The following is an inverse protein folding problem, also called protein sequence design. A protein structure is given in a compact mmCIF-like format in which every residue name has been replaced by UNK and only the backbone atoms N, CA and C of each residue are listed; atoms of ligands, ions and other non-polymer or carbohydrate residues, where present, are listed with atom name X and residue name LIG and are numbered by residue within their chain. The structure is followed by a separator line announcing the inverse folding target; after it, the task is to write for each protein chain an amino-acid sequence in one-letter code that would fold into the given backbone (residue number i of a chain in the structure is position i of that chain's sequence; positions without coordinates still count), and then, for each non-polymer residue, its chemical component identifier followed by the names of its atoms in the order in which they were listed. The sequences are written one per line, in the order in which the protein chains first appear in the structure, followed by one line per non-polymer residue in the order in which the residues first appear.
data_IF_273781045992
#
_entry.id   IF_273781045992
#
_cell.length_a   1.000
_cell.length_b   1.000
_cell.length_c   1.000
_cell.angle_alpha   90.00
_cell.angle_beta   90.00
_cell.angle_gamma   90.00
#
_symmetry.space_group_name_H-M   'P 1'
#
loop_
_entity.id
_entity.type
_entity.pdbx_description
1 polymer ?
#
# COMPACT_ATOMS: atom_id res chain seq x y z
N UNK A 1 51.96 10.26 15.37
CA UNK A 1 51.94 9.08 15.68
C UNK A 1 51.96 8.04 14.92
N UNK A 2 52.73 6.92 15.01
CA UNK A 2 53.17 5.90 13.81
C UNK A 2 52.31 4.88 12.91
N UNK A 3 52.49 5.16 11.67
CA UNK A 3 51.69 4.24 10.57
C UNK A 3 51.97 3.07 11.13
N UNK A 4 53.17 2.74 11.69
CA UNK A 4 53.14 1.17 11.46
C UNK A 4 51.99 0.37 12.91
N UNK A 5 51.68 0.92 13.78
CA UNK A 5 51.00 0.44 14.81
C UNK A 5 49.20 0.53 14.24
N UNK A 6 48.92 1.39 13.02
CA UNK A 6 47.75 1.30 12.57
C UNK A 6 47.84 0.36 11.67
N UNK A 7 48.71 -0.16 10.79
CA UNK A 7 48.85 -1.01 10.04
C UNK A 7 48.72 -3.09 10.96
N UNK A 8 49.38 -2.65 11.80
CA UNK A 8 49.81 -4.02 12.69
C UNK A 8 48.26 -4.18 13.53
N UNK A 9 47.34 -3.10 13.96
CA UNK A 9 46.00 -3.41 14.46
C UNK A 9 45.20 -4.18 13.47
N UNK A 10 45.43 -3.30 12.26
CA UNK A 10 44.68 -3.95 11.23
C UNK A 10 44.98 -5.63 11.00
N UNK A 11 46.38 -5.98 10.65
CA UNK A 11 46.64 -7.34 10.69
C UNK A 11 45.95 -8.11 12.04
N UNK A 12 46.25 -7.80 13.10
CA UNK A 12 45.86 -8.46 14.15
C UNK A 12 43.77 -8.74 14.23
N UNK A 13 43.27 -7.77 13.92
CA UNK A 13 42.02 -7.91 13.67
C UNK A 13 41.51 -9.01 12.49
N UNK A 14 42.20 -8.88 11.24
CA UNK A 14 42.11 -9.46 10.29
C UNK A 14 41.80 -11.14 10.37
N UNK A 15 43.13 -11.41 11.34
CA UNK A 15 43.98 -12.40 11.56
C UNK A 15 42.22 -13.07 12.56
N UNK A 16 41.44 -12.17 13.10
CA UNK A 16 41.13 -12.70 14.26
C UNK A 16 39.28 -13.16 13.89
N UNK A 17 39.59 -12.17 12.72
CA UNK A 17 37.78 -12.77 11.80
C UNK A 17 38.04 -13.99 11.09
N UNK A 18 39.27 -14.35 10.56
CA UNK A 18 39.65 -15.52 9.97
C UNK A 18 39.54 -16.41 10.87
N UNK A 19 40.31 -16.30 11.95
CA UNK A 19 40.05 -17.98 13.15
C UNK A 19 38.00 -17.72 13.91
N UNK A 20 37.65 -16.74 13.42
CA UNK A 20 36.17 -16.93 13.57
C UNK A 20 35.26 -17.70 13.10
N UNK A 21 35.41 -16.75 11.57
CA UNK A 21 35.16 -17.65 10.44
C UNK A 21 35.64 -19.50 9.96
N UNK A 22 37.26 -19.50 10.39
CA UNK A 22 37.30 -21.16 10.17
C UNK A 22 36.63 -21.71 11.73
N UNK A 23 36.12 -21.29 12.57
CA UNK A 23 35.85 -22.34 13.35
C UNK A 23 34.12 -22.12 13.64
N UNK A 24 33.56 -21.18 12.95
CA UNK A 24 32.05 -21.68 12.29
C UNK A 24 31.72 -22.50 11.30
N UNK A 25 32.85 -22.62 10.35
CA UNK A 25 33.24 -23.64 9.47
C UNK A 25 33.50 -24.57 10.10
N UNK A 26 34.56 -25.08 11.01
CA UNK A 26 34.39 -26.72 11.99
C UNK A 26 33.15 -27.21 12.81
N UNK A 27 32.51 -26.17 13.35
CA UNK A 27 31.12 -26.21 14.25
C UNK A 27 30.14 -26.55 13.26
N UNK A 28 29.98 -26.36 11.26
CA UNK A 28 28.76 -26.74 10.87
C UNK A 28 29.37 -28.06 9.78
N UNK A 29 30.36 -28.35 9.80
CA UNK A 29 30.83 -29.62 9.07
C UNK A 29 29.45 -30.72 9.70
N UNK A 30 29.00 -31.59 8.70
CA UNK A 30 27.44 -32.21 8.78
C UNK A 30 28.59 -33.95 8.94
N UNK A 31 27.81 -34.50 10.68
CA UNK A 31 28.54 -35.69 11.37
C UNK A 31 28.09 -37.11 10.12
N UNK A 32 28.44 -37.58 9.14
CA UNK A 32 28.33 -38.79 8.74
C UNK A 32 27.77 -39.96 10.08
N UNK A 33 26.52 -40.15 10.11
CA UNK A 33 26.31 -41.38 10.78
C UNK A 33 25.61 -42.00 9.56
N UNK A 34 26.29 -43.12 9.48
CA UNK A 34 26.64 -44.41 8.70
C UNK A 34 25.42 -45.76 9.04
N UNK A 35 24.23 -46.38 8.88
CA UNK A 35 24.05 -47.84 9.09
C UNK A 35 22.47 -48.01 8.54
N UNK A 36 22.69 -48.21 7.20
CA UNK A 36 22.64 -49.93 7.09
C UNK A 36 21.51 -50.51 7.07
N UNK A 37 21.18 -51.18 6.36
CA UNK A 37 19.83 -51.80 5.54
C UNK A 37 19.41 -52.89 6.07
N UNK A 38 17.95 -53.16 6.46
CA UNK A 38 17.02 -54.63 6.43
C UNK A 38 15.62 -54.66 6.67
N UNK A 39 15.15 -55.23 5.21
CA UNK A 39 13.89 -55.00 5.11
C UNK A 39 13.11 -56.08 5.44
N UNK A 40 11.85 -55.96 5.27
CA UNK A 40 10.84 -57.65 4.75
C UNK A 40 9.35 -57.13 5.33
N UNK A 41 8.61 -56.91 3.72
CA UNK A 41 7.43 -57.06 3.70
C UNK A 41 6.96 -58.38 4.06
N UNK A 42 5.94 -58.23 4.68
CA UNK A 42 4.24 -59.74 4.86
C UNK A 42 3.62 -59.00 5.14
N UNK A 43 2.29 -58.92 3.99
CA UNK A 43 1.02 -59.07 4.51
C UNK A 43 0.24 -60.01 5.15
N UNK A 44 -0.57 -59.57 6.01
CA UNK A 44 -2.44 -60.25 5.91
C UNK A 44 -3.12 -59.83 7.26
N UNK A 45 -4.22 -60.58 7.35
CA UNK A 45 -5.65 -59.47 8.03
C UNK A 45 -5.19 -60.62 9.60
N UNK A 46 -5.86 -59.94 10.45
CA UNK A 46 -6.67 -60.29 11.93
C UNK A 46 -7.42 -59.13 12.54
N UNK A 47 -8.42 -59.38 12.83
CA UNK A 47 -9.64 -58.71 13.62
C UNK A 47 -9.26 -58.86 15.00
N UNK A 48 -10.05 -57.86 16.06
CA UNK A 48 -10.66 -58.01 16.68
C UNK A 48 -9.83 -56.73 18.08
N UNK A 49 -10.12 -55.84 18.48
CA UNK A 49 -11.48 -55.05 19.49
C UNK A 49 -11.07 -56.17 20.69
N UNK A 50 -10.83 -55.58 22.03
CA UNK A 50 -11.52 -55.35 23.70
C UNK A 50 -11.43 -54.37 23.73
N UNK A 51 -13.13 -53.96 24.11
CA UNK A 51 -13.90 -54.57 25.33
C UNK A 51 -13.59 -53.62 26.93
N UNK A 52 -14.29 -52.46 27.22
CA UNK A 52 -14.57 -52.41 28.60
C UNK A 52 -16.21 -52.41 28.49
N UNK A 53 -16.75 -52.93 29.50
CA UNK A 53 -17.90 -53.72 29.90
C UNK A 53 -19.17 -53.03 30.22
N UNK A 54 -20.17 -52.85 30.16
CA UNK A 54 -21.35 -51.98 30.64
C UNK A 54 -22.48 -52.21 29.90
N UNK A 55 -23.41 -53.53 30.16
CA UNK A 55 -24.70 -54.09 30.51
C UNK A 55 -26.21 -52.90 29.96
N UNK A 56 -27.32 -53.10 29.17
CA UNK A 56 -27.75 -54.22 28.51
C UNK A 56 -29.36 -53.48 27.95
N UNK A 57 -29.57 -54.59 27.32
CA UNK A 57 -30.81 -54.19 26.28
C UNK A 57 -32.00 -54.03 26.21
N UNK A 58 -32.79 -53.20 25.79
CA UNK A 58 -33.98 -53.40 25.11
C UNK A 58 -35.03 -52.30 25.15
N UNK A 59 -35.44 -51.66 23.65
CA UNK A 59 -35.57 -52.27 22.57
C UNK A 59 -36.68 -51.79 21.74
N UNK A 60 -36.70 -51.46 20.29
CA UNK A 60 -37.69 -50.75 19.15
C UNK A 60 -37.40 -49.18 19.67
N UNK A 61 -37.57 -48.31 18.10
CA UNK A 61 -37.89 -48.71 17.07
C UNK A 61 -37.74 -47.23 15.95
N UNK A 62 -37.10 -47.69 15.04
CA UNK A 62 -36.72 -46.74 13.91
C UNK A 62 -38.29 -45.93 13.43
N UNK A 63 -38.61 -45.06 13.56
CA UNK A 63 -39.83 -44.31 13.12
C UNK A 63 -40.61 -43.31 13.86
N UNK A 64 -39.89 -42.69 14.53
CA UNK A 64 -40.48 -41.03 14.56
C UNK A 64 -39.38 -39.94 15.38
N UNK A 65 -38.46 -39.66 14.60
CA UNK A 65 -37.79 -38.03 15.31
C UNK A 65 -38.12 -36.73 15.63
N UNK A 66 -39.88 -36.87 15.10
CA UNK A 66 -40.52 -36.15 15.78
C UNK A 66 -40.61 -35.62 17.47
N UNK A 67 -40.37 -36.51 18.20
CA UNK A 67 -40.61 -36.65 19.73
C UNK A 67 -39.16 -36.24 20.05
N UNK A 68 -37.86 -36.03 19.43
CA UNK A 68 -36.88 -35.82 20.18
C UNK A 68 -36.35 -34.08 19.62
N UNK A 69 -37.61 -33.10 19.59
CA UNK A 69 -37.50 -32.02 18.96
C UNK A 69 -38.73 -31.33 20.06
N UNK A 70 -39.09 -31.80 21.18
CA UNK A 70 -40.31 -31.40 21.73
C UNK A 70 -39.82 -31.13 23.43
N UNK A 71 -39.02 -31.37 23.98
CA UNK A 71 -38.73 -31.19 25.32
C UNK A 71 -38.59 -29.72 25.56
N UNK A 72 -38.94 -28.88 25.95
CA UNK A 72 -39.06 -27.97 26.46
C UNK A 72 -38.41 -27.29 27.98
N UNK A 73 -37.48 -28.45 28.64
CA UNK A 73 -36.17 -28.04 29.09
C UNK A 73 -35.10 -28.42 29.10
N UNK A 74 -35.00 -28.59 27.51
CA UNK A 74 -33.48 -29.05 27.56
C UNK A 74 -32.30 -27.83 27.39
N UNK A 75 -32.84 -26.55 27.74
CA UNK A 75 -32.48 -25.30 27.23
C UNK A 75 -32.85 -24.49 28.36
N UNK A 76 -32.37 -24.76 29.48
CA UNK A 76 -32.42 -23.76 30.76
C UNK A 76 -31.41 -24.60 31.69
N UNK A 77 -30.19 -24.19 33.11
CA UNK A 77 -29.58 -23.24 32.59
C UNK A 77 -28.57 -23.24 33.70
N UNK A 78 -27.62 -22.60 33.39
CA UNK A 78 -26.49 -22.23 34.00
C UNK A 78 -26.25 -20.79 33.99
N UNK A 79 -26.72 -19.91 34.62
CA UNK A 79 -26.72 -18.54 34.83
C UNK A 79 -25.62 -18.60 35.69
N UNK A 80 -24.15 -18.34 34.95
CA UNK A 80 -23.57 -16.89 35.27
C UNK A 80 -23.64 -15.81 35.38
N UNK A 81 -24.12 -14.89 36.00
CA UNK A 81 -24.08 -13.61 35.97
C UNK A 81 -22.99 -12.84 35.87
N UNK A 82 -22.74 -13.14 34.63
CA UNK A 82 -22.10 -12.06 34.41
C UNK A 82 -21.70 -11.59 32.95
N UNK A 83 -22.44 -12.35 31.91
CA UNK A 83 -22.75 -12.00 30.44
C UNK A 83 -23.88 -11.29 30.17
N UNK A 84 -23.63 -9.92 31.18
CA UNK A 84 -24.49 -8.17 30.74
C UNK A 84 -24.12 -7.81 29.39
N UNK A 85 -25.15 -8.03 27.97
CA UNK A 85 -25.27 -7.45 27.05
C UNK A 85 -23.86 -6.99 26.34
N UNK A 86 -22.96 -7.56 25.90
CA UNK A 86 -21.85 -6.94 24.79
C UNK A 86 -23.24 -6.78 23.82
N UNK A 87 -23.22 -5.34 23.19
CA UNK A 87 -23.46 -5.19 22.05
C UNK A 87 -22.44 -5.89 21.12
N UNK A 88 -22.73 -6.30 19.78
CA UNK A 88 -22.34 -6.54 18.79
C UNK A 88 -21.24 -5.99 17.80
N UNK A 89 -21.71 -4.34 18.23
CA UNK A 89 -20.75 -2.91 17.60
C UNK A 89 -19.62 -3.18 18.16
N UNK A 90 -18.96 -3.85 19.36
CA UNK A 90 -17.86 -3.44 19.63
C UNK A 90 -16.83 -4.67 19.66
N UNK A 91 -17.28 -5.34 18.36
CA UNK A 91 -15.87 -6.19 18.09
C UNK A 91 -14.85 -5.64 17.09
N UNK A 92 -13.94 -6.37 17.50
CA UNK A 92 -12.41 -5.98 16.79
C UNK A 92 -12.03 -6.81 15.66
N UNK A 93 -11.85 -6.65 14.71
CA UNK A 93 -10.67 -7.31 13.90
C UNK A 93 -9.53 -6.74 13.45
N UNK A 94 -8.17 -7.76 13.12
CA UNK A 94 -6.76 -7.53 12.53
C UNK A 94 -7.14 -7.56 11.05
N UNK A 95 -6.81 -6.01 10.35
CA UNK A 95 -5.85 -6.12 9.26
C UNK A 95 -4.34 -5.99 9.49
N UNK A 96 -3.43 -7.12 8.71
CA UNK A 96 -2.29 -7.37 8.81
C UNK A 96 -1.62 -7.28 7.40
N UNK A 97 -0.53 -6.22 7.27
CA UNK A 97 0.26 -6.48 5.79
C UNK A 97 1.25 -6.25 6.18
N UNK A 98 2.32 -6.84 5.29
CA UNK A 98 3.75 -7.25 5.67
C UNK A 98 4.33 -6.36 4.07
N UNK A 99 5.62 -5.49 4.09
CA UNK A 99 5.96 -5.73 3.08
C UNK A 99 7.61 -5.22 3.66
N UNK A 100 8.65 -5.92 2.88
CA UNK A 100 9.88 -5.99 3.09
C UNK A 100 10.18 -6.76 5.16
N UNK A 101 10.65 -5.74 6.07
CA UNK A 101 11.08 -5.77 7.35
C UNK A 101 9.94 -5.22 8.19
N UNK A 102 9.17 -4.59 7.40
CA UNK A 102 7.78 -4.53 8.46
C UNK A 102 6.32 -4.89 8.27
N UNK A 103 5.98 -4.14 9.37
CA UNK A 103 4.59 -4.78 9.86
C UNK A 103 3.78 -3.63 9.68
N UNK A 104 2.17 -3.30 9.23
CA UNK A 104 1.22 -3.04 9.27
C UNK A 104 0.08 -3.07 9.86
N UNK A 105 -0.22 -3.51 11.40
CA UNK A 105 -1.10 -4.14 12.12
C UNK A 105 -2.33 -2.76 12.44
N UNK A 106 -3.40 -2.70 11.70
CA UNK A 106 -5.17 -2.32 11.72
C UNK A 106 -6.28 -3.05 12.57
N UNK A 107 -6.38 -2.14 13.24
CA UNK A 107 -7.13 -2.79 14.55
C UNK A 107 -8.53 -2.11 13.71
N UNK A 108 -9.72 -2.89 13.54
CA UNK A 108 -10.72 -2.52 12.40
C UNK A 108 -11.89 -2.77 13.64
N UNK A 109 -13.42 -2.42 13.22
CA UNK A 109 -14.57 -2.61 13.98
C UNK A 109 -15.53 -4.11 12.90
N UNK A 110 -16.64 -3.95 12.84
CA UNK A 110 -17.41 -4.44 12.23
C UNK A 110 -17.29 -4.01 10.82
N UNK A 111 -17.41 -2.66 10.59
CA UNK A 111 -17.46 -2.16 9.29
C UNK A 111 -16.05 -1.89 8.50
N UNK A 112 -15.06 -2.49 9.07
CA UNK A 112 -13.50 -2.27 8.35
C UNK A 112 -13.08 -1.10 8.61
N UNK A 113 -13.71 -0.14 9.85
CA UNK A 113 -13.28 1.31 10.35
C UNK A 113 -11.98 1.02 10.82
N UNK A 114 -10.86 2.20 11.05
CA UNK A 114 -9.94 1.61 12.15
C UNK A 114 -11.00 2.27 13.44
N UNK A 115 -10.66 1.75 14.62
CA UNK A 115 -10.98 2.21 15.70
C UNK A 115 -9.60 3.11 16.44
N UNK A 116 -10.10 4.67 16.40
CA UNK A 116 -9.36 5.42 17.05
C UNK A 116 -9.79 5.95 18.29
N UNK A 117 -9.11 6.67 19.26
CA UNK A 117 -9.36 7.25 20.46
C UNK A 117 -8.49 6.16 21.75
N UNK A 118 -8.56 4.98 21.29
CA UNK A 118 -8.00 4.09 22.41
C UNK A 118 -6.31 3.74 21.83
N UNK A 119 -5.86 3.57 22.82
CA UNK A 119 -4.90 2.85 22.64
C UNK A 119 -4.46 0.90 22.83
N UNK A 120 -4.34 0.36 21.41
CA UNK A 120 -4.13 -0.99 21.26
C UNK A 120 -2.86 -1.30 21.88
N UNK A 121 -2.59 -2.32 22.15
CA UNK A 121 -1.17 -3.68 22.21
C UNK A 121 -1.95 -4.77 21.50
N UNK A 122 -1.02 -4.93 20.23
CA UNK A 122 -0.51 -6.11 20.16
C UNK A 122 0.14 -7.01 20.75
N UNK A 123 0.44 -8.48 20.23
CA UNK A 123 1.82 -9.34 20.85
C UNK A 123 2.36 -9.57 19.14
N UNK A 124 3.59 -9.89 18.91
CA UNK A 124 4.03 -10.79 17.91
C UNK A 124 4.59 -11.95 18.39
N UNK A 125 4.58 -13.23 17.75
CA UNK A 125 4.78 -14.05 18.14
C UNK A 125 4.18 -14.85 19.85
N UNK A 126 3.49 -14.09 20.67
CA UNK A 126 3.50 -14.07 21.58
C UNK A 126 4.10 -13.34 23.01
N UNK A 127 5.18 -12.85 22.16
CA UNK A 127 6.69 -12.22 22.60
C UNK A 127 6.87 -10.94 22.57
N UNK A 128 6.79 -10.43 21.52
CA UNK A 128 6.85 -9.17 22.05
C UNK A 128 5.96 -7.80 21.67
N UNK A 129 5.68 -6.73 22.17
CA UNK A 129 4.53 -6.13 23.09
C UNK A 129 4.80 -5.18 21.70
N UNK A 130 4.01 -4.47 20.78
CA UNK A 130 3.86 -3.44 20.06
C UNK A 130 2.66 -2.48 20.42
N UNK A 131 2.67 -1.30 20.58
CA UNK A 131 1.50 -0.23 21.21
C UNK A 131 0.85 0.60 20.41
N UNK A 132 -0.11 1.03 19.88
CA UNK A 132 -0.61 2.29 18.88
C UNK A 132 -0.23 3.43 20.01
N UNK A 133 0.58 4.43 19.70
CA UNK A 133 1.00 5.75 20.46
C UNK A 133 0.26 7.06 20.27
N UNK A 134 -0.31 7.10 18.69
CA UNK A 134 -0.92 7.93 18.32
C UNK A 134 -2.70 7.59 18.28
N UNK A 135 -3.49 6.20 18.59
CA UNK A 135 -4.77 6.08 19.12
C UNK A 135 -5.10 6.07 17.55
N UNK A 136 -4.84 5.73 16.59
CA UNK A 136 -4.92 6.03 15.16
C UNK A 136 -5.77 4.61 14.82
N UNK A 137 -5.41 3.46 15.67
CA UNK A 137 -6.06 2.39 15.40
C UNK A 137 -4.97 1.48 14.56
N UNK A 138 -3.57 2.33 14.06
CA UNK A 138 -2.73 1.54 13.58
C UNK A 138 -1.19 0.88 14.16
N UNK A 139 -0.66 0.23 13.72
CA UNK A 139 0.80 -0.18 14.63
C UNK A 139 1.32 -0.27 12.94
N UNK A 140 2.45 0.16 13.47
CA UNK A 140 3.41 0.34 12.62
C UNK A 140 4.74 -0.35 13.31
N UNK A 141 5.24 -1.85 12.92
CA UNK A 141 6.42 -2.46 13.21
C UNK A 141 7.41 -2.54 12.48
N UNK A 142 8.88 -1.80 12.72
CA UNK A 142 10.05 -2.03 11.69
C UNK A 142 10.98 -3.15 12.17
N UNK A 143 12.17 -3.17 10.80
CA UNK A 143 13.32 -3.66 11.00
C UNK A 143 13.10 -5.11 11.70
N UNK A 144 11.55 -6.08 11.07
CA UNK A 144 11.44 -7.63 11.35
C UNK A 144 12.30 -8.60 10.89
N UNK A 145 12.72 -9.85 11.19
CA UNK A 145 13.89 -10.34 10.48
C UNK A 145 12.56 -10.90 9.30
N UNK A 146 13.43 -11.84 8.60
CA UNK A 146 12.06 -12.98 7.55
C UNK A 146 11.77 -13.71 8.70
N UNK A 147 10.67 -13.92 8.26
CA UNK A 147 9.88 -15.15 8.62
C UNK A 147 8.60 -15.51 8.81
N UNK A 148 7.91 -16.09 9.68
CA UNK A 148 6.52 -16.40 9.84
C UNK A 148 6.51 -15.31 11.07
N UNK A 149 5.58 -14.73 11.69
CA UNK A 149 5.12 -14.06 12.28
C UNK A 149 3.40 -13.98 12.94
N UNK A 150 3.06 -14.67 14.19
CA UNK A 150 1.51 -14.51 14.38
C UNK A 150 1.78 -13.38 15.34
N UNK A 151 0.45 -12.46 14.96
CA UNK A 151 -0.32 -11.35 15.38
C UNK A 151 -1.63 -11.56 16.40
N UNK A 152 -1.35 -11.08 17.38
CA UNK A 152 -2.31 -11.43 18.60
C UNK A 152 -3.01 -10.11 19.19
N UNK A 153 -4.11 -9.73 19.07
CA UNK A 153 -4.27 -8.50 19.80
C UNK A 153 -4.74 -8.87 20.95
N UNK A 154 -4.24 -7.85 21.88
CA UNK A 154 -4.34 -8.02 23.84
C UNK A 154 -5.76 -7.43 23.76
N UNK A 155 -6.41 -8.30 24.91
CA UNK A 155 -7.63 -8.02 25.48
C UNK A 155 -8.28 -6.18 25.96
N UNK A 156 -8.89 -5.75 25.24
CA UNK A 156 -9.39 -4.35 25.74
C UNK A 156 -10.39 -4.23 26.63
N UNK A 157 -10.82 -3.52 27.47
CA UNK A 157 -11.97 -3.31 28.29
C UNK A 157 -13.01 -2.29 27.42
N UNK A 158 -14.57 -3.22 27.17
CA UNK A 158 -15.41 -2.57 26.19
C UNK A 158 -15.23 -3.05 24.61
N UNK A 159 -14.53 -3.61 24.44
CA UNK A 159 -14.50 -4.55 23.27
C UNK A 159 -14.11 -5.79 23.26
N UNK A 160 -14.17 -6.75 22.04
CA UNK A 160 -14.32 -8.15 21.59
C UNK A 160 -13.16 -8.48 20.65
N UNK A 161 -12.37 -8.39 21.54
CA UNK A 161 -10.94 -9.06 20.45
C UNK A 161 -11.38 -10.18 19.58
N UNK A 162 -10.42 -10.24 18.52
CA UNK A 162 -10.47 -11.65 18.06
C UNK A 162 -9.55 -12.51 18.82
N UNK A 163 -9.89 -14.14 19.25
CA UNK A 163 -9.69 -15.05 19.84
C UNK A 163 -8.42 -15.91 19.22
N UNK A 164 -8.34 -15.89 17.77
CA UNK A 164 -6.77 -16.25 17.11
C UNK A 164 -6.33 -15.10 16.44
N UNK A 165 -4.96 -15.41 16.37
CA UNK A 165 -4.08 -14.38 15.97
C UNK A 165 -4.10 -14.92 14.19
N UNK A 166 -3.11 -14.13 13.78
CA UNK A 166 -3.29 -13.41 12.32
C UNK A 166 -1.86 -13.74 11.91
N UNK A 167 -1.57 -15.07 11.28
CA UNK A 167 -0.21 -15.39 10.38
C UNK A 167 -0.09 -14.46 9.43
N UNK A 168 1.41 -14.16 9.19
CA UNK A 168 1.88 -12.85 8.25
C UNK A 168 3.51 -13.80 8.08
N UNK A 169 3.32 -13.34 6.84
CA UNK A 169 5.31 -13.66 6.34
C UNK A 169 5.79 -11.87 6.41
N UNK A 170 6.93 -12.33 6.75
CA UNK A 170 7.93 -11.21 6.97
C UNK A 170 8.92 -11.35 5.50
N UNK A 171 9.17 -10.24 4.40
CA UNK A 171 10.11 -11.70 3.58
C UNK A 171 11.50 -10.48 3.76
N UNK A 172 12.89 -11.18 3.16
CA UNK A 172 13.79 -10.02 3.68
C UNK A 172 14.42 -9.30 2.42
N UNK A 173 13.09 -9.20 1.61
CA UNK A 173 13.08 -8.02 0.29
C UNK A 173 11.22 -7.55 0.06
N UNK A 174 11.35 -6.64 -0.57
CA UNK A 174 10.60 -5.88 -0.99
C UNK A 174 10.11 -6.57 -2.65
N UNK A 175 9.18 -7.27 -2.03
CA UNK A 175 8.53 -7.61 -3.15
C UNK A 175 7.46 -6.33 -3.70
N UNK A 176 7.91 -5.68 -4.95
CA UNK A 176 7.51 -4.63 -5.50
C UNK A 176 5.71 -5.37 -6.34
N UNK A 177 5.02 -5.82 -5.53
CA UNK A 177 3.43 -6.84 -6.13
C UNK A 177 2.87 -6.64 -5.79
N UNK A 178 1.17 -6.14 -6.52
CA UNK A 178 0.00 -5.59 -5.87
C UNK A 178 -0.09 -6.08 -4.38
N UNK A 179 -0.98 -5.72 -3.86
CA UNK A 179 -1.54 -6.20 -2.57
C UNK A 179 -3.11 -6.24 -2.61
N UNK A 180 -3.32 -7.57 -2.69
CA UNK A 180 -4.92 -8.03 -3.42
C UNK A 180 -5.58 -7.08 -2.12
N UNK A 181 -5.35 -7.24 -0.93
CA UNK A 181 -6.53 -6.88 -0.11
C UNK A 181 -6.73 -5.45 0.24
N UNK A 182 -5.91 -4.49 -0.58
CA UNK A 182 -5.61 -3.34 -0.33
C UNK A 182 -6.81 -2.56 -0.43
N UNK A 183 -7.94 -2.39 -0.39
CA UNK A 183 -9.33 -1.96 -0.55
C UNK A 183 -10.06 -2.12 0.75
N UNK A 184 -9.40 -2.55 2.10
CA UNK A 184 -10.03 -2.48 2.81
C UNK A 184 -9.19 -1.09 3.77
N UNK A 185 -8.12 -0.52 2.51
CA UNK A 185 -7.26 0.45 3.96
C UNK A 185 -7.89 1.38 3.21
N UNK A 186 -8.35 1.87 1.65
CA UNK A 186 -8.95 2.53 0.73
C UNK A 186 -9.96 3.65 2.22
N UNK A 187 -9.59 4.45 2.16
CA UNK A 187 -10.53 5.82 2.60
C UNK A 187 -11.21 6.91 1.89
N UNK A 188 -12.60 7.25 2.17
CA UNK A 188 -12.90 8.62 1.60
C UNK A 188 -12.72 9.51 1.95
N UNK A 189 -12.85 10.77 1.55
CA UNK A 189 -12.59 12.03 1.92
C UNK A 189 -13.98 12.36 3.74
N UNK A 190 -14.79 11.24 3.46
CA UNK A 190 -15.86 11.43 4.34
C UNK A 190 -15.68 11.16 5.50
N UNK A 191 -14.28 10.34 5.72
CA UNK A 191 -13.58 9.52 7.03
C UNK A 191 -12.74 10.20 7.17
N UNK A 192 -12.05 11.26 6.76
CA UNK A 192 -11.18 12.38 7.11
C UNK A 192 -11.26 13.51 7.55
N UNK A 193 -10.22 14.47 8.02
CA UNK A 193 -10.27 16.04 7.55
C UNK A 193 -9.41 16.06 6.24
N UNK A 194 -10.18 16.22 5.59
CA UNK A 194 -9.91 16.60 3.85
C UNK A 194 -9.05 17.66 3.77
N UNK A 195 -9.38 18.81 4.47
CA UNK A 195 -8.71 19.55 4.36
C UNK A 195 -7.47 19.72 4.71
N UNK A 196 -7.11 19.17 6.23
CA UNK A 196 -5.51 19.32 6.54
C UNK A 196 -4.83 17.98 5.82
N UNK A 197 -5.35 17.13 4.89
CA UNK A 197 -4.77 15.51 4.67
C UNK A 197 -4.46 15.80 2.77
N UNK A 198 -4.88 17.12 2.23
CA UNK A 198 -5.18 17.65 0.93
C UNK A 198 -5.02 18.74 0.58
N UNK A 199 -4.14 19.11 1.10
CA UNK A 199 -4.03 20.68 0.43
C UNK A 199 -4.38 21.51 -0.95
N UNK A 200 -4.87 22.14 -1.08
CA UNK A 200 -4.64 22.86 -2.16
C UNK A 200 -3.59 23.72 -2.41
N UNK A 201 -2.03 23.01 -2.58
CA UNK A 201 -1.30 23.76 -2.92
C UNK A 201 -0.79 23.82 -4.55
N UNK A 202 -0.60 24.93 -5.22
CA UNK A 202 -0.78 25.02 -6.28
C UNK A 202 1.12 25.20 -6.63
N UNK A 203 1.48 24.46 -7.39
CA UNK A 203 2.99 24.68 -7.67
C UNK A 203 2.60 26.30 -8.53
N UNK A 204 3.60 27.32 -7.92
CA UNK A 204 3.39 28.24 -8.02
C UNK A 204 4.18 28.64 -9.01
N UNK A 205 4.47 29.45 -10.12
CA UNK A 205 5.39 29.46 -11.23
C UNK A 205 6.06 30.81 -10.61
N UNK A 206 7.50 30.30 -10.23
CA UNK A 206 8.18 31.03 -9.58
C UNK A 206 8.93 32.55 -10.47
N UNK A 207 8.71 32.33 -12.05
CA UNK A 207 9.08 33.05 -12.36
C UNK A 207 8.04 34.14 -13.99
N UNK A 208 7.14 33.94 -13.27
CA UNK A 208 6.03 34.55 -13.70
C UNK A 208 6.00 34.54 -15.38
N UNK A 209 6.06 33.24 -15.70
CA UNK A 209 6.60 32.54 -17.42
C UNK A 209 5.18 32.30 -17.77
N UNK A 210 4.82 31.76 -17.46
CA UNK A 210 3.45 30.87 -17.53
C UNK A 210 2.63 31.36 -18.37
N UNK A 211 2.05 30.38 -19.37
CA UNK A 211 1.59 30.98 -21.16
C UNK A 211 -0.12 30.24 -20.49
N UNK A 212 -0.74 31.42 -20.46
CA UNK A 212 -2.49 30.86 -20.80
C UNK A 212 -2.83 30.19 -21.37
N UNK A 213 -2.49 30.26 -23.04
CA UNK A 213 -2.98 29.73 -24.24
C UNK A 213 -2.48 28.84 -24.81
N UNK A 214 -3.27 27.71 -25.01
CA UNK A 214 -2.65 26.76 -26.11
C UNK A 214 -1.58 26.84 -27.36
N UNK A 215 -1.77 28.31 -27.63
CA UNK A 215 -1.68 28.76 -28.95
C UNK A 215 0.37 28.68 -29.21
N UNK A 216 0.51 28.90 -28.23
CA UNK A 216 2.50 28.50 -28.07
C UNK A 216 2.89 27.16 -28.09
N UNK A 217 2.57 26.15 -27.91
CA UNK A 217 3.03 24.90 -27.61
C UNK A 217 2.98 23.85 -28.97
N UNK A 218 3.89 23.58 -28.93
CA UNK A 218 4.68 22.99 -29.97
C UNK A 218 3.52 22.40 -30.83
N UNK A 219 3.56 22.61 -32.27
CA UNK A 219 2.89 21.64 -33.21
C UNK A 219 2.70 20.28 -33.28
N UNK A 220 3.65 19.59 -32.95
CA UNK A 220 4.19 18.25 -33.21
C UNK A 220 3.92 17.54 -31.73
N UNK A 221 3.05 18.08 -30.74
CA UNK A 221 2.15 17.35 -29.58
C UNK A 221 1.35 17.26 -29.38
N UNK A 222 0.61 16.19 -28.65
CA UNK A 222 -0.94 16.42 -28.38
C UNK A 222 -1.39 17.07 -27.34
N UNK A 223 -2.77 17.79 -27.48
CA UNK A 223 -3.13 18.23 -26.05
C UNK A 223 -3.94 17.66 -24.94
N UNK A 224 -3.54 17.69 -23.98
CA UNK A 224 -4.24 16.95 -22.58
C UNK A 224 -4.21 18.06 -21.16
N UNK A 225 -5.23 17.37 -20.44
CA UNK A 225 -5.27 18.06 -19.35
C UNK A 225 -4.84 17.32 -18.38
N UNK A 226 -4.85 17.56 -16.46
CA UNK A 226 -5.06 16.65 -15.97
C UNK A 226 -6.35 17.09 -14.96
N UNK A 227 -6.93 16.11 -14.28
CA UNK A 227 -7.84 16.82 -13.48
C UNK A 227 -7.66 15.98 -11.82
N UNK A 228 -8.59 16.80 -11.25
CA UNK A 228 -9.12 16.17 -9.70
C UNK A 228 -10.22 16.33 -9.46
N UNK A 229 -10.56 16.51 -8.08
CA UNK A 229 -11.33 16.83 -7.38
C UNK A 229 -11.40 18.55 -7.24
N UNK A 230 -10.46 19.29 -7.39
CA UNK A 230 -10.52 20.28 -8.09
C UNK A 230 -11.13 20.94 -8.69
N UNK A 231 -11.02 20.20 -10.11
CA UNK A 231 -11.83 20.98 -11.30
C UNK A 231 -13.47 20.92 -10.98
N UNK A 232 -14.25 19.71 -9.71
CA UNK A 232 -14.82 19.22 -9.97
C UNK A 232 -16.18 18.72 -11.40
N UNK A 233 -16.97 19.03 -11.38
CA UNK A 233 -17.97 18.62 -12.29
C UNK A 233 -17.55 19.45 -13.70
N UNK A 234 -17.23 17.95 -14.36
CA UNK A 234 -16.93 18.36 -15.76
C UNK A 234 -17.66 18.19 -16.91
N UNK A 235 -18.02 19.02 -18.19
CA UNK A 235 -18.22 18.45 -19.25
C UNK A 235 -17.70 18.05 -20.49
N UNK A 236 -17.48 16.77 -20.51
CA UNK A 236 -16.28 16.29 -21.28
C UNK A 236 -16.73 16.22 -22.74
N UNK A 237 -18.14 16.25 -23.04
CA UNK A 237 -18.48 16.54 -24.34
C UNK A 237 -17.75 17.93 -25.00
N UNK A 238 -17.54 19.19 -24.25
CA UNK A 238 -17.17 20.37 -24.46
C UNK A 238 -15.92 20.11 -24.48
N UNK A 239 -14.95 19.57 -23.38
CA UNK A 239 -13.42 19.48 -23.25
C UNK A 239 -12.92 18.67 -24.60
N UNK A 240 -13.58 17.44 -25.10
CA UNK A 240 -13.14 17.11 -26.23
C UNK A 240 -13.04 18.37 -27.31
N UNK A 241 -14.55 18.82 -27.39
CA UNK A 241 -14.72 19.88 -28.56
C UNK A 241 -13.16 20.39 -28.68
N UNK A 242 -12.89 21.30 -27.26
CA UNK A 242 -11.96 21.96 -27.48
C UNK A 242 -10.68 21.36 -27.76
N UNK A 243 -10.24 20.41 -28.56
CA UNK A 243 -9.16 19.69 -28.94
C UNK A 243 -8.52 18.57 -28.06
N UNK A 244 -8.64 18.89 -26.95
CA UNK A 244 -8.26 17.60 -25.86
C UNK A 244 -8.68 16.31 -26.49
N UNK A 245 -7.04 15.44 -26.23
CA UNK A 245 -7.44 14.10 -26.81
C UNK A 245 -6.28 13.68 -25.44
N UNK A 246 -6.01 13.67 -24.61
CA UNK A 246 -6.31 12.34 -23.25
C UNK A 246 -6.14 13.27 -21.97
N UNK A 247 -6.49 13.09 -21.07
CA UNK A 247 -6.41 13.41 -19.46
C UNK A 247 -5.79 12.53 -19.01
N UNK A 248 -5.00 13.16 -17.45
CA UNK A 248 -4.31 12.34 -16.48
C UNK A 248 -5.48 12.44 -15.61
N UNK A 249 -5.83 11.45 -14.64
CA UNK A 249 -7.00 11.57 -13.79
C UNK A 249 -6.55 11.26 -12.58
N UNK A 250 -6.31 12.17 -11.36
CA UNK A 250 -6.30 12.10 -10.15
C UNK A 250 -7.25 10.62 -9.56
N UNK A 251 -6.40 9.40 -9.26
CA UNK A 251 -7.55 8.41 -8.78
C UNK A 251 -7.30 8.19 -7.03
N UNK A 252 -6.16 9.41 -6.57
CA UNK A 252 -6.15 9.14 -5.11
C UNK A 252 -4.93 9.80 -4.36
N UNK A 253 -4.94 9.78 -3.38
CA UNK A 253 -3.59 10.59 -2.55
C UNK A 253 -3.38 9.93 -1.38
N UNK A 254 -2.11 9.87 -0.89
CA UNK A 254 -1.93 9.83 0.73
C UNK A 254 -2.03 10.85 1.20
N UNK A 255 -3.00 10.97 2.48
CA UNK A 255 -3.00 11.99 3.17
C UNK A 255 -1.32 12.50 3.78
N UNK A 256 -1.44 14.14 3.75
CA UNK A 256 -0.09 14.55 4.09
C UNK A 256 0.10 14.16 5.60
N UNK A 257 -0.94 14.66 6.74
CA UNK A 257 -0.43 14.45 8.15
C UNK A 257 -1.19 12.65 8.23
N UNK A 258 -1.92 11.99 8.28
CA UNK A 258 -2.53 10.37 8.71
C UNK A 258 -1.10 9.89 7.92
N UNK A 259 -1.16 9.67 6.69
CA UNK A 259 -1.15 8.83 5.80
C UNK A 259 -1.96 8.05 5.18
N UNK A 260 -3.37 8.03 5.33
CA UNK A 260 -4.22 7.74 4.95
C UNK A 260 -4.51 7.71 3.32
N UNK A 261 -4.58 6.52 2.92
CA UNK A 261 -4.92 6.51 1.21
C UNK A 261 -6.24 6.60 1.44
N UNK A 262 -6.59 7.63 -0.02
CA UNK A 262 -7.67 8.26 0.23
C UNK A 262 -7.85 7.96 -1.71
N UNK A 263 -9.23 8.10 -1.71
CA UNK A 263 -10.04 7.92 -3.29
C UNK A 263 -10.13 9.69 -3.19
N UNK A 264 -9.63 9.98 -4.81
CA UNK A 264 -9.95 10.99 -5.22
C UNK A 264 -11.53 11.50 -4.78
N UNK A 265 -12.72 11.86 -4.73
CA UNK A 265 -14.60 11.97 -4.86
C UNK A 265 -14.83 11.83 -6.17
N UNK A 266 -14.09 12.64 -7.01
CA UNK A 266 -14.32 12.58 -8.41
C UNK A 266 -13.36 11.69 -9.32
N UNK A 267 -12.64 10.98 -8.63
CA UNK A 267 -12.26 10.13 -9.67
C UNK A 267 -12.81 8.94 -10.70
N UNK A 268 -14.04 8.61 -10.37
CA UNK A 268 -14.76 7.34 -10.76
C UNK A 268 -15.59 8.35 -12.10
N UNK A 269 -16.27 9.33 -11.25
CA UNK A 269 -16.97 10.24 -12.72
C UNK A 269 -15.82 10.94 -13.60
N UNK A 270 -14.80 11.25 -13.62
CA UNK A 270 -14.13 11.55 -14.25
C UNK A 270 -13.45 10.88 -15.27
N UNK A 271 -12.88 9.45 -15.15
CA UNK A 271 -12.63 8.45 -15.49
C UNK A 271 -13.84 7.95 -16.97
N UNK A 272 -14.73 8.04 -16.09
CA UNK A 272 -16.22 7.49 -16.69
C UNK A 272 -16.39 8.57 -18.17
N UNK A 273 -16.29 9.76 -17.62
CA UNK A 273 -16.96 10.97 -18.44
C UNK A 273 -15.40 10.92 -19.61
N UNK A 274 -14.53 11.10 -18.97
CA UNK A 274 -13.27 11.42 -20.69
C UNK A 274 -13.29 9.95 -21.45
N UNK A 275 -13.42 8.64 -21.05
CA UNK A 275 -13.59 7.60 -21.34
C UNK A 275 -14.74 7.62 -22.62
N UNK A 276 -16.08 7.99 -22.24
CA UNK A 276 -17.67 8.25 -22.40
C UNK A 276 -17.34 8.93 -23.92
N UNK A 277 -16.33 10.42 -23.83
CA UNK A 277 -16.52 11.33 -24.80
C UNK A 277 -14.85 11.13 -25.61
N UNK A 278 -14.58 9.79 -25.82
CA UNK A 278 -13.43 9.23 -26.56
C UNK A 278 -12.31 10.03 -26.31
N UNK A 279 -11.63 10.52 -24.58
CA UNK A 279 -10.72 10.84 -24.39
C UNK A 279 -9.90 10.07 -23.90
N UNK A 280 -8.87 9.94 -24.35
CA UNK A 280 -7.48 8.50 -23.79
C UNK A 280 -7.12 9.40 -22.48
N UNK A 281 -7.11 8.15 -21.22
CA UNK A 281 -6.78 8.26 -19.85
C UNK A 281 -5.83 7.60 -19.64
N UNK A 282 -5.14 8.21 -18.69
CA UNK A 282 -4.11 7.76 -17.55
C UNK A 282 -4.64 8.17 -16.19
N UNK A 283 -3.83 7.90 -15.30
CA UNK A 283 -3.99 8.42 -13.66
C UNK A 283 -2.64 8.98 -13.17
N UNK A 284 -3.19 9.50 -12.16
CA UNK A 284 -1.99 9.63 -11.54
C UNK A 284 -2.07 10.02 -9.61
N UNK A 285 -1.25 9.54 -9.04
CA UNK A 285 -1.83 9.69 -7.32
C UNK A 285 -0.82 10.07 -6.50
N UNK A 286 -1.12 11.05 -5.65
CA UNK A 286 -0.14 12.09 -5.21
C UNK A 286 0.16 11.82 -3.79
N UNK A 287 1.92 11.33 -3.90
CA UNK A 287 2.33 10.96 -2.88
C UNK A 287 2.68 11.64 -1.74
N UNK A 288 2.51 10.92 -0.83
CA UNK A 288 3.19 11.81 0.52
C UNK A 288 4.08 10.14 1.89
N UNK A 289 4.08 9.32 0.49
CA UNK A 289 4.74 7.60 1.28
C UNK A 289 6.33 8.49 1.50
N UNK A 290 6.68 7.72 2.78
CA UNK A 290 7.87 8.00 3.71
C UNK A 290 8.63 6.71 3.10
N UNK A 291 8.45 6.37 3.00
CA UNK A 291 9.43 4.85 2.62
C UNK A 291 8.85 3.51 1.04
N UNK A 292 9.21 2.70 0.84
CA UNK A 292 9.20 1.65 -0.30
C UNK A 292 8.05 1.00 0.22
N UNK A 293 7.68 0.83 1.54
CA UNK A 293 6.22 0.22 1.89
C UNK A 293 5.10 1.10 1.61
N UNK A 294 4.83 2.20 2.03
CA UNK A 294 4.07 3.24 1.35
C UNK A 294 3.72 3.38 0.43
N UNK A 295 4.51 3.15 -0.24
CA UNK A 295 4.83 3.23 -2.04
C UNK A 295 4.08 2.28 -2.75
N UNK A 296 4.18 0.97 -2.37
CA UNK A 296 3.77 -0.17 -2.58
C UNK A 296 2.27 -0.23 -2.20
N UNK A 297 1.94 0.20 -1.36
CA UNK A 297 0.36 0.12 -0.78
C UNK A 297 0.11 1.27 -1.92
N UNK A 298 0.34 2.29 -2.07
CA UNK A 298 -0.17 3.71 -3.15
C UNK A 298 -0.16 2.88 -4.32
N UNK A 299 1.08 1.91 -4.99
CA UNK A 299 0.31 1.79 -6.22
C UNK A 299 -0.54 0.68 -6.21
N UNK A 300 -0.56 -0.23 -5.27
CA UNK A 300 -1.76 -1.26 -4.87
C UNK A 300 -2.74 -0.92 -4.67
N UNK A 301 -3.15 0.30 -4.00
CA UNK A 301 -5.09 1.18 -4.44
C UNK A 301 -4.62 1.67 -5.90
N UNK A 302 -3.71 1.97 -6.60
CA UNK A 302 -4.22 2.85 -8.00
C UNK A 302 -4.20 1.18 -9.28
N UNK A 303 -3.86 0.69 -9.08
CA UNK A 303 -4.01 -1.19 -9.28
C UNK A 303 -5.51 -1.82 -9.09
N UNK A 304 -6.05 -1.75 -7.47
CA UNK A 304 -7.25 -1.53 -7.75
C UNK A 304 -7.92 -1.03 -8.06
N UNK A 305 -7.86 0.38 -7.86
CA UNK A 305 -8.95 1.12 -8.89
C UNK A 305 -9.04 1.15 -10.26
N UNK A 306 -8.23 1.09 -10.79
CA UNK A 306 -8.13 0.72 -12.51
C UNK A 306 -8.36 -0.62 -12.87
N UNK A 307 -8.73 -1.53 -12.12
CA UNK A 307 -8.81 -2.70 -12.76
C UNK A 307 -9.65 -2.80 -13.75
N UNK A 308 -11.13 -1.94 -13.80
CA UNK A 308 -11.59 -2.52 -14.68
C UNK A 308 -11.62 -1.17 -15.70
N UNK A 309 -10.94 -0.41 -16.00
CA UNK A 309 -10.35 0.10 -17.17
C UNK A 309 -8.99 0.02 -18.20
N UNK A 310 -9.22 0.37 -19.16
CA UNK A 310 -8.20 0.13 -20.32
C UNK A 310 -7.53 1.53 -20.18
N UNK A 311 -6.32 2.01 -19.92
CA UNK A 311 -5.27 2.87 -19.43
C UNK A 311 -4.64 3.07 -20.91
N UNK A 312 -4.77 4.25 -21.84
CA UNK A 312 -3.74 4.41 -22.79
C UNK A 312 -2.85 5.70 -22.87
N UNK A 313 -2.57 5.85 -21.46
CA UNK A 313 -1.39 6.76 -20.78
C UNK A 313 -1.27 5.88 -19.51
N UNK A 314 0.20 6.64 -19.12
CA UNK A 314 0.39 5.38 -17.90
C UNK A 314 -0.14 5.87 -16.64
N UNK A 315 -0.03 5.24 -15.60
CA UNK A 315 -0.29 5.39 -14.10
C UNK A 315 0.99 6.10 -13.81
N UNK A 316 0.81 7.75 -13.38
CA UNK A 316 2.12 8.54 -12.09
C UNK A 316 1.78 8.07 -11.14
N UNK A 317 3.01 8.10 -10.26
CA UNK A 317 3.35 8.97 -9.29
C UNK A 317 3.93 10.47 -8.89
N UNK A 318 2.98 11.23 -8.44
CA UNK A 318 3.35 12.72 -8.24
C UNK A 318 3.74 12.62 -7.07
N UNK A 319 4.65 13.19 -7.11
CA UNK A 319 6.00 13.73 -6.27
C UNK A 319 6.46 14.57 -6.39
N UNK A 320 5.67 15.83 -5.19
CA UNK A 320 5.96 17.35 -4.85
C UNK A 320 5.63 17.46 -3.27
N UNK A 321 5.72 18.75 -3.17
CA UNK A 321 5.03 19.11 -1.29
C UNK A 321 3.83 19.33 -1.51
N UNK A 322 4.19 19.33 -0.54
CA UNK A 322 2.81 19.61 0.29
C UNK A 322 2.64 20.65 1.62
N UNK A 323 3.48 22.11 1.15
CA UNK A 323 3.12 22.87 1.69
C UNK A 323 4.21 22.93 3.00
N UNK A 324 5.43 22.41 2.85
CA UNK A 324 6.57 22.04 3.92
C UNK A 324 6.04 21.68 5.62
N UNK A 325 5.04 20.83 5.44
CA UNK A 325 4.46 19.68 6.56
C UNK A 325 4.30 19.16 6.32
N UNK A 326 4.35 18.69 4.97
CA UNK A 326 3.97 17.01 4.36
C UNK A 326 4.64 16.04 4.92
N UNK A 327 4.05 14.52 5.49
CA UNK A 327 5.16 13.56 5.78
C UNK A 327 6.15 13.44 4.67
N UNK A 328 6.25 13.58 3.28
CA UNK A 328 7.44 13.51 2.47
C UNK A 328 8.31 14.65 2.48
N UNK A 329 8.00 15.52 2.59
CA UNK A 329 8.50 17.01 2.59
C UNK A 329 10.09 16.77 2.69
N UNK A 330 10.60 16.08 3.97
CA UNK A 330 11.49 16.15 4.46
C UNK A 330 12.71 14.76 4.27
N UNK A 331 12.03 13.87 3.47
CA UNK A 331 12.46 12.75 2.58
C UNK A 331 14.09 13.60 1.58
N UNK A 332 15.02 12.69 2.02
CA UNK A 332 16.54 13.19 1.50
C UNK A 332 15.94 12.48 -0.02
N UNK A 333 17.11 12.73 -1.30
CA UNK A 333 17.20 12.74 -2.20
C UNK A 333 16.68 11.21 -2.63
N UNK A 334 17.74 10.25 -2.05
CA UNK A 334 17.75 8.67 -2.29
C UNK A 334 16.27 8.39 -1.98
N UNK A 335 16.21 9.10 -0.53
CA UNK A 335 14.85 8.18 -0.13
C UNK A 335 14.01 8.31 -0.96
N UNK A 336 13.38 9.66 -1.71
CA UNK A 336 12.45 9.82 -2.42
C UNK A 336 12.69 9.44 -3.85
N UNK A 337 13.90 9.07 -4.41
CA UNK A 337 14.18 8.29 -5.68
C UNK A 337 13.64 6.70 -5.09
N UNK A 338 13.73 6.19 -4.40
CA UNK A 338 13.47 4.73 -3.97
C UNK A 338 11.89 4.66 -4.03
N UNK A 339 11.60 5.43 -3.13
CA UNK A 339 9.92 5.49 -3.67
C UNK A 339 9.22 5.40 -4.32
N UNK A 340 9.91 6.89 -5.33
CA UNK A 340 9.43 6.61 -6.70
C UNK A 340 9.57 5.23 -7.42
N UNK A 341 10.76 4.80 -7.53
CA UNK A 341 11.12 3.65 -8.24
C UNK A 341 10.61 1.90 -7.77
N UNK A 342 10.17 2.33 -6.35
CA UNK A 342 9.41 0.81 -5.85
C UNK A 342 7.74 1.29 -5.95
N UNK A 343 6.99 2.01 -6.04
CA UNK A 343 5.50 2.56 -7.10
C UNK A 343 5.59 2.56 -8.34
N UNK A 344 6.76 2.69 -8.95
CA UNK A 344 6.48 2.71 -10.43
C UNK A 344 7.40 1.27 -10.66
N UNK A 345 7.87 0.51 -10.04
CA UNK A 345 8.17 -1.16 -10.28
C UNK A 345 6.97 -1.88 -9.77
N UNK A 346 6.07 -1.66 -8.82
CA UNK A 346 4.65 -2.16 -8.44
C UNK A 346 3.83 -2.31 -9.45
N UNK A 347 3.91 -0.77 -9.75
CA UNK A 347 2.90 -0.83 -11.16
C UNK A 347 2.93 -1.72 -12.73
N UNK A 348 4.60 -1.70 -12.94
CA UNK A 348 5.12 -2.50 -13.85
C UNK A 348 4.95 -3.92 -13.62
N UNK A 349 5.08 -4.39 -12.57
CA UNK A 349 4.84 -6.01 -12.27
C UNK A 349 3.33 -5.88 -12.14
N UNK A 350 2.66 -5.15 -12.31
CA UNK A 350 0.95 -5.68 -12.12
C UNK A 350 0.54 -5.62 -14.11
N UNK A 351 1.50 -4.93 -15.05
CA UNK A 351 1.57 -5.15 -16.21
C UNK A 351 0.95 -3.65 -16.73
N UNK A 352 0.86 -3.04 -15.88
CA UNK A 352 0.68 -1.27 -16.32
C UNK A 352 1.74 -0.74 -16.52
N UNK A 353 1.84 0.63 -17.53
CA UNK A 353 2.88 1.25 -17.81
C UNK A 353 2.67 2.57 -16.62
N UNK A 354 3.97 2.82 -16.17
CA UNK A 354 4.26 3.65 -14.81
C UNK A 354 5.45 5.09 -15.53
N UNK A 355 5.16 5.83 -14.66
CA UNK A 355 5.38 7.13 -14.73
C UNK A 355 5.53 8.16 -13.40
N UNK A 356 6.82 8.97 -13.75
CA UNK A 356 6.96 9.92 -12.48
C UNK A 356 6.73 11.50 -13.11
N UNK A 357 5.83 12.16 -12.23
CA UNK A 357 5.60 13.48 -12.61
C UNK A 357 6.33 14.22 -11.50
N UNK A 358 6.94 14.96 -11.62
CA UNK A 358 7.63 15.99 -10.79
C UNK A 358 8.01 17.59 -11.50
N UNK A 359 8.10 18.49 -10.81
CA UNK A 359 8.49 20.23 -11.50
C UNK A 359 9.56 19.88 -12.05
N UNK A 360 10.59 20.88 -12.80
CA UNK A 360 11.96 21.14 -12.72
C UNK A 360 12.87 20.93 -11.47
N UNK A 361 12.61 21.78 -10.49
CA UNK A 361 13.13 21.80 -9.58
C UNK A 361 13.50 20.86 -8.82
N UNK A 362 12.44 19.57 -9.05
CA UNK A 362 12.40 18.56 -8.58
C UNK A 362 13.12 17.61 -9.12
N UNK A 363 12.83 17.45 -10.48
CA UNK A 363 14.34 16.39 -10.78
C UNK A 363 15.06 16.96 -10.89
N UNK A 364 15.55 18.17 -10.88
CA UNK A 364 17.18 18.40 -10.61
C UNK A 364 17.84 18.75 -9.39
N UNK A 365 16.90 18.75 -8.19
CA UNK A 365 17.23 18.72 -6.93
C UNK A 365 16.62 17.80 -6.18
N UNK A 366 16.21 17.18 -5.91
CA UNK A 366 15.22 16.28 -5.49
C UNK A 366 14.72 14.66 -4.89
N UNK A 367 15.24 14.53 -6.40
CA UNK A 367 15.07 13.28 -7.28
C UNK A 367 16.53 12.73 -7.81
N UNK A 368 16.95 11.84 -8.01
CA UNK A 368 18.18 11.07 -8.85
C UNK A 368 17.40 10.74 -10.47
N UNK A 369 17.24 11.42 -11.38
CA UNK A 369 16.19 11.11 -12.13
C UNK A 369 17.14 10.70 -13.23
N UNK A 370 18.18 9.89 -13.01
CA UNK A 370 18.62 8.78 -14.34
C UNK A 370 18.29 7.26 -13.90
N UNK A 371 17.81 7.85 -12.23
CA UNK A 371 17.40 6.30 -11.92
C UNK A 371 15.73 5.74 -12.50
N UNK A 372 14.84 7.20 -12.53
CA UNK A 372 13.92 6.95 -12.80
C UNK A 372 13.40 6.99 -14.66
N UNK A 373 14.59 7.32 -15.42
CA UNK A 373 14.72 7.23 -16.48
C UNK A 373 13.68 5.92 -17.46
N UNK A 374 13.73 5.00 -16.84
CA UNK A 374 12.95 3.65 -17.89
C UNK A 374 11.86 3.60 -17.47
N UNK A 375 11.37 4.80 -16.61
CA UNK A 375 9.54 5.07 -16.43
C UNK A 375 9.49 6.44 -17.36
N UNK A 376 8.06 6.52 -17.37
CA UNK A 376 7.63 7.67 -18.43
C UNK A 376 7.70 8.68 -17.65
N UNK A 377 8.18 9.93 -18.18
CA UNK A 377 8.59 11.15 -17.21
C UNK A 377 7.60 12.32 -17.99
N UNK A 378 7.14 12.87 -16.52
CA UNK A 378 5.59 13.66 -16.88
C UNK A 378 6.25 14.90 -16.09
N UNK A 379 7.05 15.69 -16.71
CA UNK A 379 8.01 17.29 -16.49
C UNK A 379 6.89 18.21 -16.26
N UNK A 380 6.92 18.90 -14.95
CA UNK A 380 6.06 20.68 -14.56
C UNK A 380 6.90 21.54 -14.92
N UNK A 381 6.95 22.47 -15.71
CA UNK A 381 7.83 23.61 -15.92
C UNK A 381 6.87 24.56 -16.99
N UNK A 382 6.66 25.61 -16.32
CA UNK A 382 5.36 26.83 -16.64
C UNK A 382 5.77 27.55 -17.82
N UNK A 383 6.20 27.21 -18.75
CA UNK A 383 6.77 28.12 -19.58
C UNK A 383 6.31 27.75 -21.50
N UNK A 384 7.10 28.85 -22.21
CA UNK A 384 6.60 28.60 -23.50
C UNK A 384 7.82 27.56 -24.09
N UNK A 385 9.11 26.97 -23.41
CA UNK A 385 10.27 26.40 -23.84
C UNK A 385 10.92 26.19 -22.55
N UNK A 386 10.87 24.64 -22.41
CA UNK A 386 11.38 23.41 -21.44
C UNK A 386 12.82 24.14 -21.32
N UNK A 387 13.76 24.59 -20.38
CA UNK A 387 14.82 24.54 -19.63
C UNK A 387 15.31 23.39 -19.20
N UNK A 388 14.87 22.26 -18.77
CA UNK A 388 15.27 20.64 -18.28
C UNK A 388 15.73 20.19 -19.81
N UNK A 389 16.90 19.73 -19.08
CA UNK A 389 17.93 18.97 -20.31
C UNK A 389 17.38 17.66 -20.20
N UNK A 390 16.99 16.92 -19.18
CA UNK A 390 16.68 15.48 -19.08
C UNK A 390 15.24 15.25 -20.31
N UNK A 391 15.63 13.66 -20.48
CA UNK A 391 14.26 13.12 -21.44
C UNK A 391 12.92 13.64 -20.31
N UNK A 392 12.36 13.80 -21.27
CA UNK A 392 10.63 13.77 -20.84
C UNK A 392 9.91 14.05 -22.13
N UNK A 393 8.49 13.01 -21.60
CA UNK A 393 7.72 12.12 -22.86
C UNK A 393 6.04 13.35 -22.87
N UNK A 394 5.81 14.14 -21.41
CA UNK A 394 4.79 14.42 -21.02
C UNK A 394 5.85 16.01 -20.36
N UNK A 395 4.70 17.19 -20.60
CA UNK A 395 4.71 18.51 -20.12
C UNK A 395 3.92 19.31 -20.01
N UNK A 396 3.71 19.66 -18.82
CA UNK A 396 2.74 20.15 -17.73
C UNK A 396 3.27 21.84 -17.91
N UNK A 397 2.87 22.63 -18.60
CA UNK A 397 3.14 24.08 -19.14
C UNK A 397 2.54 25.14 -18.91
N UNK A 398 1.38 24.60 -18.08
CA UNK A 398 0.55 26.22 -17.12
C UNK A 398 -0.44 24.88 -16.23
N UNK A 399 -0.57 26.08 -15.55
CA UNK A 399 -1.38 25.35 -14.20
C UNK A 399 -3.23 26.32 -14.57
N UNK A 400 -3.18 27.19 -15.57
CA UNK A 400 -3.58 28.59 -15.47
C UNK A 400 -4.19 28.24 -16.53
N UNK A 401 -4.51 27.31 -17.51
CA UNK A 401 -5.27 26.95 -18.64
C UNK A 401 -7.14 27.46 -18.44
N UNK A 402 -7.19 27.08 -19.65
CA UNK A 402 -9.15 27.39 -19.43
C UNK A 402 -9.75 26.53 -20.47
N UNK A 403 -10.24 25.34 -20.28
CA UNK A 403 -11.37 24.82 -21.21
C UNK A 403 -12.51 25.12 -20.62
N UNK A 404 -13.07 25.12 -22.21
CA UNK A 404 -14.33 25.05 -21.81
C UNK A 404 -15.09 23.72 -21.36
N UNK A 405 -15.91 23.86 -20.73
CA UNK A 405 -16.30 22.51 -20.13
C UNK A 405 -16.06 22.09 -18.57
N UNK A 406 -15.01 22.89 -18.22
CA UNK A 406 -14.39 22.85 -16.97
C UNK A 406 -14.54 24.27 -16.42
N UNK A 407 -14.83 24.26 -15.06
CA UNK A 407 -15.06 25.44 -14.57
C UNK A 407 -13.65 26.12 -13.71
N UNK A 408 -12.92 27.13 -13.73
CA UNK A 408 -11.81 27.51 -13.13
C UNK A 408 -10.66 27.51 -14.24
N UNK A 409 -9.40 27.18 -13.09
CA UNK A 409 -8.32 26.74 -14.25
C UNK A 409 -7.96 25.47 -14.52
N UNK A 410 -7.13 25.09 -15.44
CA UNK A 410 -6.99 23.52 -15.65
C UNK A 410 -5.37 23.71 -16.11
N UNK A 411 -5.09 22.31 -15.50
CA UNK A 411 -3.75 22.32 -15.95
C UNK A 411 -3.48 21.67 -17.30
N UNK A 412 -2.53 22.89 -17.96
CA UNK A 412 -2.47 21.70 -20.01
C UNK A 412 -1.69 20.92 -19.88
N UNK A 413 -1.28 19.91 -20.81
CA UNK A 413 -0.16 18.88 -21.15
C UNK A 413 0.09 19.12 -22.55
N UNK A 414 1.19 19.08 -23.12
CA UNK A 414 1.74 18.04 -23.95
C UNK A 414 2.07 16.93 -24.14
N UNK A 415 1.98 15.96 -24.29
CA UNK A 415 2.27 14.77 -24.99
C UNK A 415 3.14 14.16 -26.15
N UNK A 416 4.17 14.06 -25.97
CA UNK A 416 4.98 13.65 -27.13
C UNK A 416 5.31 12.24 -27.71
N UNK A 417 4.23 11.50 -26.65
CA UNK A 417 4.13 9.87 -26.86
C UNK A 417 3.62 9.38 -28.57
N UNK A 418 3.80 8.52 -28.87
CA UNK A 418 4.05 8.10 -30.18
C UNK A 418 2.80 7.50 -30.20
#
# INVERSE_FOLDING_TARGET
MDSKWKRTAICVSACMCLLLLLLVLFTNLPQRKGTADAGGAVTSAGTQTDQYTGVGQQGADKSNLSAFLQDEYFFDRDTKETDRLYDETNRLSLIVTSVEKDLRVQIVDRDNKPVEGESFYITLNGKDEYKDLDKDGVIYIGDLPAGEYEVALKPISGYRTPLSATDVRVKDKVEYVAIDDISLLIKTEAEIDAEAEDSAEANTDGDDTEIRQTSGVSKTGVLGIDVSKWQKEIDWDKVKNEGVDFAIIRCGYRGSVTGSLVEDPYFEQNIKGARAAGIKVGVYFFTQAVNEVEAVEEASMVISLVRDYELQYPVFIDTEGAGGNGRADSLNVEERTAVCEAFCTTVKNAGLEAGVYASRNWYNNKLTASTLESYAIWLAEYRSVPLYQGYYQMWQYTSKGKINGINGNVDLNVSYRK
#
